data_IF_127654841816
#
_entry.id   IF_127654841816
#
_cell.length_a   1.000
_cell.length_b   1.000
_cell.length_c   1.000
_cell.angle_alpha   90.00
_cell.angle_beta   90.00
_cell.angle_gamma   90.00
#
_symmetry.space_group_name_H-M   'P 1'
#
loop_
_entity.id
_entity.type
_entity.pdbx_description
1 polymer ?
#
# COMPACT_ATOMS: atom_id res chain seq x y z
N UNK A 1 0.71 -18.17 -5.28
CA UNK A 1 1.37 -17.43 -4.13
C UNK A 1 0.40 -16.86 -2.81
N UNK A 2 1.09 -18.10 -1.56
CA UNK A 2 -0.20 -17.94 -0.46
C UNK A 2 0.23 -16.15 0.36
N UNK A 3 -0.50 -15.69 1.33
CA UNK A 3 -0.44 -14.65 2.13
C UNK A 3 1.73 -14.69 2.91
N UNK A 4 1.70 -15.75 3.55
CA UNK A 4 2.76 -16.41 4.01
C UNK A 4 4.43 -16.06 3.10
N UNK A 5 3.45 -17.03 1.64
CA UNK A 5 5.05 -16.74 0.55
C UNK A 5 5.23 -14.61 0.80
N UNK A 6 4.33 -14.18 0.41
CA UNK A 6 4.02 -13.20 -0.11
C UNK A 6 4.79 -12.06 1.04
N UNK A 7 4.49 -12.29 2.72
CA UNK A 7 5.30 -11.78 3.65
C UNK A 7 6.44 -12.06 3.76
N UNK A 8 6.91 -13.31 3.47
CA UNK A 8 8.17 -13.62 3.13
C UNK A 8 9.00 -13.31 2.12
N UNK A 9 8.91 -12.85 0.96
CA UNK A 9 9.24 -12.06 -0.04
C UNK A 9 9.15 -10.54 -0.01
N UNK A 10 8.53 -9.78 0.77
CA UNK A 10 8.28 -8.57 0.98
C UNK A 10 9.97 -7.81 0.91
N UNK A 11 10.44 -6.67 0.79
CA UNK A 11 11.48 -6.00 0.80
C UNK A 11 11.05 -5.29 2.37
N UNK A 12 12.64 -6.14 3.05
CA UNK A 12 12.69 -5.24 4.67
C UNK A 12 13.06 -3.97 4.46
N UNK A 13 12.05 -3.19 5.39
CA UNK A 13 12.63 -1.37 5.31
C UNK A 13 13.34 -0.96 6.25
N UNK A 14 14.63 0.16 6.10
CA UNK A 14 14.97 0.60 6.81
C UNK A 14 14.46 1.24 8.22
N UNK A 15 14.84 1.55 9.56
CA UNK A 15 14.23 3.07 10.12
C UNK A 15 13.64 3.97 9.64
N UNK A 16 14.66 4.76 8.78
CA UNK A 16 14.40 5.80 7.99
C UNK A 16 13.25 5.90 6.70
N UNK A 17 12.86 4.64 6.25
CA UNK A 17 12.03 4.10 5.31
C UNK A 17 10.41 4.32 5.94
N UNK A 18 10.54 3.11 7.54
CA UNK A 18 9.58 3.33 8.16
C UNK A 18 9.02 4.80 8.84
N UNK A 19 9.65 5.64 8.93
CA UNK A 19 9.83 7.15 9.26
C UNK A 19 9.41 7.70 8.55
N UNK A 20 10.04 7.38 7.39
CA UNK A 20 8.97 8.26 6.48
C UNK A 20 7.96 7.80 5.75
N UNK A 21 7.65 7.06 6.12
CA UNK A 21 6.26 6.31 5.58
C UNK A 21 5.04 6.39 6.28
N UNK A 22 5.40 6.20 8.04
CA UNK A 22 4.56 6.76 8.71
C UNK A 22 4.50 8.65 8.87
N UNK A 23 4.99 9.49 7.98
CA UNK A 23 4.98 10.89 8.07
C UNK A 23 3.48 10.88 7.78
N UNK A 24 3.79 12.38 8.02
CA UNK A 24 1.95 13.27 8.18
C UNK A 24 0.50 12.34 9.16
N UNK A 25 -0.80 12.95 8.69
CA UNK A 25 -1.83 12.56 9.46
C UNK A 25 -2.26 11.69 8.60
N UNK A 26 -3.56 10.80 9.16
CA UNK A 26 -4.17 10.04 8.62
C UNK A 26 -4.98 10.58 7.52
N UNK A 27 -5.35 11.63 7.40
CA UNK A 27 -5.05 12.40 5.93
C UNK A 27 -4.66 13.14 4.83
N UNK A 28 -3.82 12.98 5.67
CA UNK A 28 -2.49 13.02 4.27
C UNK A 28 -2.11 11.37 3.91
N UNK A 29 -2.54 10.13 4.76
CA UNK A 29 -2.29 9.05 4.07
C UNK A 29 -3.53 8.97 3.57
N UNK A 30 -4.89 9.00 3.31
CA UNK A 30 -6.04 9.05 2.79
C UNK A 30 -5.40 9.83 1.12
N UNK A 31 -5.28 10.97 1.02
CA UNK A 31 -5.08 11.41 0.04
C UNK A 31 -3.47 10.89 -0.96
N UNK A 32 -2.68 10.27 -0.26
CA UNK A 32 -1.38 9.38 -0.45
C UNK A 32 -2.44 8.05 -1.12
N UNK A 33 -3.11 7.45 -0.74
CA UNK A 33 -4.27 6.05 -1.55
C UNK A 33 -4.53 7.26 -2.29
N UNK A 34 -5.31 8.13 -2.43
CA UNK A 34 -6.31 8.71 -3.79
C UNK A 34 -5.69 9.08 -4.47
N UNK A 35 -4.51 9.13 -4.82
CA UNK A 35 -3.56 9.58 -5.97
C UNK A 35 -3.43 8.00 -6.68
N UNK A 36 -2.70 6.71 -5.88
CA UNK A 36 -3.26 5.57 -6.68
C UNK A 36 -4.76 5.02 -6.76
N UNK A 37 -5.80 5.66 -6.65
CA UNK A 37 -7.36 5.50 -6.80
C UNK A 37 -7.43 6.23 -8.17
N UNK A 38 -7.28 7.04 -8.15
CA UNK A 38 -7.34 7.99 -9.52
C UNK A 38 -6.74 7.12 -10.86
N UNK A 39 -5.36 6.84 -10.47
CA UNK A 39 -4.80 6.39 -11.75
C UNK A 39 -5.40 4.80 -11.79
N UNK A 40 -5.71 3.83 -11.00
CA UNK A 40 -6.90 2.31 -11.48
C UNK A 40 -8.00 3.25 -11.88
N UNK A 41 -8.09 3.89 -11.44
CA UNK A 41 -10.04 4.24 -12.14
C UNK A 41 -9.74 4.91 -13.60
N UNK A 42 -8.46 5.62 -13.52
CA UNK A 42 -8.52 6.67 -15.19
C UNK A 42 -7.85 5.14 -16.03
N UNK A 43 -7.54 3.75 -15.43
CA UNK A 43 -6.75 2.94 -16.80
C UNK A 43 -7.64 1.91 -16.48
N UNK A 44 -8.72 1.53 -15.94
CA UNK A 44 -9.46 0.90 -15.88
C UNK A 44 -11.36 1.31 -16.66
N UNK A 45 -11.84 0.57 -17.15
CA UNK A 45 -13.41 0.44 -17.76
C UNK A 45 -14.25 -0.09 -16.46
N UNK A 46 -15.34 0.19 -16.87
CA UNK A 46 -16.70 -0.53 -16.30
C UNK A 46 -16.71 -1.65 -17.13
N UNK A 47 -17.21 -2.48 -16.81
CA UNK A 47 -16.88 -3.99 -17.55
C UNK A 47 -16.18 -5.02 -18.26
N UNK A 48 -14.93 -3.81 -17.92
CA UNK A 48 -13.52 -4.59 -18.39
C UNK A 48 -13.33 -5.62 -17.49
N UNK A 49 -13.19 -6.89 -18.59
CA UNK A 49 -12.43 -8.28 -17.96
C UNK A 49 -11.13 -7.92 -17.53
N UNK A 50 -11.05 -7.62 -16.58
CA UNK A 50 -9.39 -7.87 -15.81
C UNK A 50 -8.70 -9.20 -15.28
N UNK A 51 -7.88 -9.25 -15.85
CA UNK A 51 -7.04 -10.32 -15.78
C UNK A 51 -5.70 -10.13 -15.37
N UNK A 52 -4.99 -11.67 -15.76
CA UNK A 52 -3.36 -11.49 -15.51
C UNK A 52 -3.09 -9.85 -15.93
N UNK A 53 -2.78 -9.20 -16.88
CA UNK A 53 -2.30 -8.31 -17.25
C UNK A 53 -2.79 -6.95 -16.13
N UNK A 54 -3.83 -6.99 -15.90
CA UNK A 54 -4.08 -6.17 -14.76
C UNK A 54 -3.48 -6.33 -13.22
N UNK A 55 -3.20 -7.63 -13.23
CA UNK A 55 -2.77 -8.30 -11.91
C UNK A 55 -1.02 -7.99 -11.72
N UNK A 56 -0.62 -7.88 -13.05
CA UNK A 56 1.05 -7.54 -13.82
C UNK A 56 1.41 -5.79 -12.82
N UNK A 57 0.11 -5.65 -13.56
CA UNK A 57 0.24 -3.76 -13.45
C UNK A 57 0.36 -3.24 -12.26
N UNK A 58 -0.63 -3.80 -11.37
CA UNK A 58 -0.95 -3.13 -10.02
C UNK A 58 -0.56 -4.20 -8.86
N UNK A 59 0.12 -5.24 -9.60
CA UNK A 59 0.60 -6.09 -8.42
C UNK A 59 1.88 -5.54 -7.28
N UNK A 60 2.80 -4.31 -7.69
CA UNK A 60 4.13 -3.75 -6.70
C UNK A 60 2.86 -2.99 -6.59
N UNK A 61 2.05 -1.84 -6.64
CA UNK A 61 1.45 -1.08 -6.37
C UNK A 61 0.51 -1.52 -5.00
N UNK A 62 -0.12 -2.81 -5.50
CA UNK A 62 -0.60 -3.49 -3.90
C UNK A 62 0.67 -3.49 -3.14
N UNK A 63 1.32 -4.24 -3.58
CA UNK A 63 2.59 -4.54 -2.34
C UNK A 63 2.98 -3.39 -1.42
N UNK A 64 3.31 -2.18 -2.54
CA UNK A 64 3.90 -0.75 -2.06
C UNK A 64 2.51 -0.19 -0.60
N UNK A 65 0.99 -0.42 -1.16
CA UNK A 65 -0.06 -0.27 -0.28
C UNK A 65 -0.22 -0.95 1.15
N UNK A 66 0.04 -2.27 1.18
CA UNK A 66 -0.01 -3.65 2.15
C UNK A 66 1.29 -2.33 3.45
N UNK A 67 2.03 -2.48 2.66
CA UNK A 67 3.65 -1.84 3.28
C UNK A 67 3.33 -0.51 4.18
N UNK A 68 2.70 0.34 3.23
CA UNK A 68 2.29 1.86 3.85
C UNK A 68 1.20 1.59 4.86
N UNK A 69 0.37 0.54 4.83
CA UNK A 69 -0.85 0.66 5.54
C UNK A 69 -0.51 -0.14 7.09
N UNK A 70 0.61 -1.21 6.94
CA UNK A 70 1.54 -1.72 8.06
C UNK A 70 1.70 -1.03 8.89
N UNK A 71 3.03 0.25 8.39
CA UNK A 71 3.48 1.12 8.83
C UNK A 71 2.87 2.03 9.64
N UNK A 72 2.04 2.42 8.58
CA UNK A 72 0.59 3.45 9.41
C UNK A 72 0.04 3.03 10.85
N UNK A 73 -0.67 1.90 10.30
CA UNK A 73 -1.50 1.56 11.78
C UNK A 73 0.17 1.00 13.21
N UNK A 74 1.02 0.77 12.44
CA UNK A 74 1.82 0.68 14.22
C UNK A 74 1.74 1.79 14.31
N UNK A 75 2.49 2.76 13.79
CA UNK A 75 2.18 4.13 13.82
C UNK A 75 1.71 4.58 14.88
N UNK A 76 -0.10 4.72 14.58
CA UNK A 76 -0.93 4.77 15.11
C UNK A 76 -1.22 4.16 16.45
N UNK A 77 -0.53 2.93 16.69
CA UNK A 77 -0.96 1.89 17.51
C UNK A 77 0.27 2.38 18.64
N UNK A 78 1.25 2.76 18.70
CA UNK A 78 2.35 3.28 19.04
C UNK A 78 1.45 4.91 19.68
N UNK A 79 1.44 5.39 18.86
CA UNK A 79 0.30 6.79 19.40
C UNK A 79 -0.47 6.44 20.50
N UNK A 80 -1.23 5.74 20.16
CA UNK A 80 -2.69 5.55 20.96
C UNK A 80 -2.69 4.70 22.62
N UNK A 81 -1.36 3.76 22.22
CA UNK A 81 -1.18 2.94 23.40
C UNK A 81 0.10 2.65 23.94
N UNK A 82 1.16 3.61 23.47
CA UNK A 82 2.80 3.48 23.52
C UNK A 82 2.88 4.88 24.68
#
# INVERSE_FOLDING_TARGET
MSYSELAMNMPQLSKKERKAMASGTHRDWLEDSRIVVKDIYANTTVGQKLGYRYMYDYFDVLKGQLQKGGVRLAALLNEVLG
#
